data_IF_799810627037
#
_entry.id   IF_799810627037
#
_cell.length_a   1.000
_cell.length_b   1.000
_cell.length_c   1.000
_cell.angle_alpha   90.00
_cell.angle_beta   90.00
_cell.angle_gamma   90.00
#
_symmetry.space_group_name_H-M   'P 1'
#
loop_
_entity.id
_entity.type
_entity.pdbx_description
1 polymer ?
#
# COMPACT_ATOMS: atom_id res chain seq x y z
N UNK A 1 -6.18 -28.27 16.20
CA UNK A 1 -5.84 -26.80 15.98
C UNK A 1 -5.59 -26.43 14.86
N UNK A 2 -6.32 -25.03 14.23
CA UNK A 2 -5.81 -25.08 12.39
C UNK A 2 -4.64 -23.60 13.05
N UNK A 3 -3.44 -23.74 12.83
CA UNK A 3 -2.24 -22.82 12.57
C UNK A 3 -3.04 -21.19 12.12
N UNK A 4 -3.02 -20.09 12.88
CA UNK A 4 -2.99 -18.81 12.51
C UNK A 4 -2.39 -18.74 11.24
N UNK A 5 -2.56 -18.31 10.09
CA UNK A 5 -2.35 -17.96 8.63
C UNK A 5 -1.70 -16.21 9.14
N UNK A 6 -0.88 -16.02 8.59
CA UNK A 6 -0.45 -15.00 8.40
C UNK A 6 -0.92 -13.79 7.03
N UNK A 7 -1.69 -12.61 7.35
CA UNK A 7 -1.83 -12.07 5.88
C UNK A 7 -0.88 -11.06 5.63
N UNK A 8 -0.21 -10.87 4.87
CA UNK A 8 1.08 -9.96 4.19
C UNK A 8 0.36 -8.81 3.06
N UNK A 9 0.38 -7.23 3.77
CA UNK A 9 -0.45 -6.63 3.05
C UNK A 9 0.49 -6.36 1.77
N UNK A 10 1.60 -6.72 1.15
CA UNK A 10 3.08 -6.57 -0.13
C UNK A 10 2.92 -8.03 -0.16
N UNK A 11 3.34 -8.59 -1.34
CA UNK A 11 3.23 -10.04 -1.64
C UNK A 11 5.26 -10.02 -1.34
N UNK A 12 5.60 -11.42 -0.81
CA UNK A 12 7.31 -10.94 -0.88
C UNK A 12 8.16 -11.75 -2.49
N UNK A 13 9.18 -10.51 -2.22
CA UNK A 13 10.13 -10.95 -3.44
C UNK A 13 10.21 -12.51 -3.32
N UNK A 14 10.31 -12.85 -5.15
CA UNK A 14 11.24 -14.52 -5.05
C UNK A 14 12.20 -14.56 -4.20
N UNK A 15 13.31 -13.94 -4.24
CA UNK A 15 14.09 -14.38 -3.25
C UNK A 15 13.84 -14.03 -1.66
N UNK A 16 12.80 -14.17 -1.17
CA UNK A 16 12.46 -13.76 0.53
C UNK A 16 11.86 -15.10 0.26
N UNK A 17 11.16 -15.28 -0.89
CA UNK A 17 10.05 -16.56 -0.65
C UNK A 17 11.01 -17.95 -0.62
N UNK A 18 12.12 -18.11 -1.65
CA UNK A 18 13.19 -18.81 -1.52
C UNK A 18 14.11 -18.87 -0.47
N UNK A 19 14.37 -18.00 0.77
CA UNK A 19 14.62 -17.65 1.53
C UNK A 19 13.79 -18.55 2.82
N UNK A 20 12.32 -18.43 3.02
CA UNK A 20 11.55 -18.63 3.68
C UNK A 20 11.37 -20.21 3.58
N UNK A 21 11.17 -20.96 2.04
CA UNK A 21 11.49 -22.07 1.48
C UNK A 21 12.79 -23.11 2.31
N UNK A 22 13.82 -22.11 2.20
CA UNK A 22 15.42 -22.74 2.59
C UNK A 22 15.10 -22.75 4.18
N UNK A 23 14.72 -21.64 4.90
CA UNK A 23 14.76 -21.50 6.25
C UNK A 23 13.83 -22.98 6.36
N UNK A 24 12.68 -23.35 6.26
CA UNK A 24 11.96 -24.06 6.44
C UNK A 24 12.60 -25.74 6.43
N UNK A 25 12.93 -25.41 5.37
CA UNK A 25 13.90 -26.77 4.87
C UNK A 25 15.14 -27.32 6.59
N UNK A 26 15.82 -26.47 6.71
CA UNK A 26 16.82 -26.24 7.57
C UNK A 26 15.79 -26.26 9.04
N UNK A 27 14.94 -25.62 9.24
CA UNK A 27 14.28 -25.62 10.41
C UNK A 27 13.68 -27.37 10.88
N UNK A 28 12.93 -28.03 9.71
CA UNK A 28 12.80 -29.61 9.63
C UNK A 28 11.33 -29.19 10.34
N UNK A 29 10.82 -30.29 11.69
CA UNK A 29 9.83 -30.21 12.39
C UNK A 29 9.46 -28.67 12.83
N UNK A 30 10.75 -27.82 13.58
CA UNK A 30 10.28 -26.81 14.08
C UNK A 30 9.75 -25.83 13.63
N UNK A 31 9.47 -24.70 14.19
CA UNK A 31 8.66 -23.44 13.27
C UNK A 31 10.05 -22.82 13.13
N UNK A 32 10.49 -21.87 12.11
CA UNK A 32 11.16 -21.12 11.53
C UNK A 32 11.47 -19.90 12.47
N UNK A 33 12.17 -20.24 13.55
CA UNK A 33 12.59 -18.44 14.07
C UNK A 33 13.10 -17.46 13.28
N UNK A 34 13.60 -16.21 13.88
CA UNK A 34 14.29 -14.99 13.40
C UNK A 34 15.05 -15.39 12.32
N UNK A 35 16.24 -16.15 13.14
CA UNK A 35 17.92 -16.23 13.00
C UNK A 35 17.79 -17.22 11.82
N UNK A 36 17.00 -18.67 11.64
CA UNK A 36 16.78 -19.54 10.62
C UNK A 36 16.07 -18.71 9.07
N UNK A 37 15.48 -17.72 9.45
CA UNK A 37 15.17 -16.90 8.16
C UNK A 37 16.01 -15.68 7.87
N UNK A 38 16.69 -15.46 9.03
CA UNK A 38 18.43 -14.11 8.35
C UNK A 38 19.41 -15.45 7.92
N UNK A 39 19.37 -16.24 8.21
CA UNK A 39 20.54 -17.23 7.67
C UNK A 39 20.26 -17.67 6.24
N UNK A 40 18.90 -17.96 6.27
CA UNK A 40 18.27 -18.50 4.76
C UNK A 40 18.56 -16.92 3.78
N UNK A 41 18.45 -15.77 4.42
CA UNK A 41 17.99 -15.22 3.50
C UNK A 41 19.57 -14.30 3.13
N UNK A 42 20.63 -14.18 4.03
CA UNK A 42 22.39 -14.01 3.44
C UNK A 42 22.38 -15.38 2.52
N UNK A 43 22.04 -16.39 2.69
CA UNK A 43 22.26 -17.33 1.88
C UNK A 43 21.73 -16.87 -0.02
N UNK A 44 20.92 -17.04 0.21
CA UNK A 44 20.20 -17.05 -0.92
C UNK A 44 20.48 -15.23 -1.50
N UNK A 45 20.26 -14.32 -0.95
CA UNK A 45 20.44 -12.96 -1.43
C UNK A 45 21.73 -12.54 -1.93
N UNK A 46 22.00 -13.00 -3.35
CA UNK A 46 23.21 -12.40 -4.11
C UNK A 46 23.44 -10.95 -4.26
N UNK A 47 22.57 -10.33 -3.95
CA UNK A 47 22.42 -8.83 -4.33
C UNK A 47 22.59 -7.83 -3.31
N UNK A 48 22.06 -8.40 -2.12
CA UNK A 48 22.81 -7.30 -0.87
C UNK A 48 23.96 -7.54 -0.20
N UNK A 49 24.72 -6.48 -0.06
CA UNK A 49 26.30 -6.32 0.44
C UNK A 49 26.73 -6.91 2.24
N UNK A 50 26.07 -8.26 2.13
CA UNK A 50 25.92 -9.18 2.86
C UNK A 50 27.52 -8.70 3.65
N UNK A 51 28.65 -9.22 2.62
CA UNK A 51 29.84 -9.39 3.35
C UNK A 51 30.57 -8.29 4.40
N UNK A 52 30.01 -7.05 4.08
CA UNK A 52 29.98 -5.71 4.27
C UNK A 52 29.69 -5.90 6.23
N UNK A 53 28.44 -6.14 6.30
CA UNK A 53 27.72 -6.79 7.56
C UNK A 53 28.38 -8.06 8.17
N UNK A 54 28.50 -8.62 7.59
CA UNK A 54 29.24 -10.44 7.93
C UNK A 54 30.51 -9.59 8.79
N UNK A 55 31.46 -8.64 8.41
CA UNK A 55 32.82 -8.23 8.85
C UNK A 55 32.28 -7.95 10.88
N UNK A 56 31.15 -8.01 10.70
CA UNK A 56 30.86 -7.12 12.62
C UNK A 56 30.25 -8.77 13.61
N UNK A 57 29.61 -9.23 12.26
CA UNK A 57 29.15 -9.98 12.72
C UNK A 57 29.07 -11.92 13.21
N UNK A 58 30.11 -12.30 11.83
CA UNK A 58 30.19 -13.18 11.33
C UNK A 58 29.38 -13.43 9.97
N UNK A 59 29.55 -14.12 8.96
CA UNK A 59 29.36 -14.69 8.34
C UNK A 59 27.84 -16.05 8.34
N UNK A 60 27.25 -16.39 7.22
CA UNK A 60 26.07 -16.89 7.83
C UNK A 60 26.16 -18.26 8.73
N UNK A 61 27.55 -18.81 8.38
CA UNK A 61 27.98 -19.93 8.95
C UNK A 61 27.68 -19.42 10.51
N UNK A 62 29.08 -18.47 10.80
CA UNK A 62 28.98 -18.11 12.19
C UNK A 62 27.82 -17.55 12.76
N UNK A 63 26.61 -16.74 12.10
CA UNK A 63 25.73 -16.47 12.49
C UNK A 63 24.82 -17.77 13.02
N UNK A 64 24.33 -18.84 12.26
CA UNK A 64 24.38 -20.08 12.31
C UNK A 64 24.43 -20.78 13.89
N UNK A 65 25.92 -20.16 13.89
CA UNK A 65 26.26 -21.01 15.44
C UNK A 65 25.85 -20.14 16.41
N UNK A 66 25.81 -19.19 16.63
CA UNK A 66 25.47 -18.12 17.47
C UNK A 66 23.99 -18.92 18.59
N UNK A 67 24.79 -19.21 19.95
CA UNK A 67 23.43 -19.38 20.81
C UNK A 67 22.00 -18.61 21.10
N UNK A 68 21.86 -17.72 20.53
CA UNK A 68 20.68 -16.93 20.76
C UNK A 68 19.25 -17.14 20.74
N UNK A 69 18.38 -17.07 21.25
CA UNK A 69 16.98 -17.50 21.83
C UNK A 69 15.92 -16.77 21.27
N UNK A 70 15.26 -17.13 20.37
CA UNK A 70 14.06 -16.09 19.68
C UNK A 70 12.70 -16.00 20.93
N UNK A 71 12.07 -14.84 21.41
CA UNK A 71 11.61 -14.22 21.53
C UNK A 71 10.22 -15.23 21.91
N UNK A 72 10.55 -16.11 20.93
CA UNK A 72 8.75 -16.75 21.06
C UNK A 72 7.86 -17.03 22.04
N UNK A 73 6.67 -16.70 21.93
CA UNK A 73 6.22 -17.02 23.54
C UNK A 73 5.42 -18.52 23.23
N UNK A 74 5.46 -19.21 22.61
CA UNK A 74 5.10 -20.82 22.14
C UNK A 74 3.83 -20.33 21.17
N UNK A 75 3.49 -19.51 20.77
CA UNK A 75 2.83 -19.71 19.39
C UNK A 75 3.28 -19.87 17.93
N UNK A 76 2.59 -20.46 16.94
CA UNK A 76 3.40 -20.94 15.69
C UNK A 76 1.93 -20.18 14.66
N UNK A 77 2.85 -19.46 13.59
CA UNK A 77 1.55 -18.80 13.08
C UNK A 77 2.25 -19.79 11.27
N UNK A 78 1.42 -19.44 10.49
CA UNK A 78 1.45 -20.08 9.24
C UNK A 78 1.86 -18.92 7.79
N UNK A 79 2.44 -18.86 6.79
CA UNK A 79 2.77 -18.71 5.94
C UNK A 79 2.67 -19.31 5.04
N UNK A 80 1.89 -19.61 4.15
CA UNK A 80 1.09 -20.61 2.58
C UNK A 80 2.25 -22.08 3.13
N UNK A 81 1.90 -22.73 4.78
CA UNK A 81 2.24 -23.83 5.15
C UNK A 81 3.26 -24.04 5.75
N UNK A 82 4.14 -22.77 5.63
CA UNK A 82 5.83 -22.78 6.16
C UNK A 82 5.03 -21.59 7.93
N UNK A 83 5.30 -22.97 9.28
CA UNK A 83 5.63 -22.33 10.31
C UNK A 83 6.15 -21.69 10.65
N UNK A 84 5.86 -19.98 11.74
CA UNK A 84 6.72 -19.73 11.66
C UNK A 84 6.77 -19.40 13.38
N UNK A 85 7.58 -18.64 13.87
CA UNK A 85 7.74 -18.53 15.50
C UNK A 85 6.53 -17.10 15.50
N UNK A 86 6.09 -16.49 16.49
CA UNK A 86 5.46 -15.61 16.39
C UNK A 86 6.41 -14.54 16.47
N UNK A 87 7.87 -14.15 16.91
CA UNK A 87 8.40 -13.38 16.41
C UNK A 87 9.07 -13.11 14.89
N UNK A 88 9.03 -14.60 14.61
CA UNK A 88 9.34 -14.21 12.74
C UNK A 88 8.22 -13.97 11.94
N UNK A 89 6.98 -14.22 12.81
CA UNK A 89 5.84 -13.64 12.30
C UNK A 89 5.73 -12.20 11.82
N UNK A 90 5.96 -11.42 13.47
CA UNK A 90 6.02 -10.68 13.41
C UNK A 90 6.88 -10.07 12.80
N UNK A 91 7.85 -10.35 12.95
CA UNK A 91 8.96 -9.50 11.83
C UNK A 91 8.79 -9.20 10.28
N UNK A 92 8.03 -10.74 9.89
CA UNK A 92 7.58 -10.49 8.47
C UNK A 92 6.38 -9.80 8.01
N UNK A 93 5.62 -9.69 8.92
CA UNK A 93 4.69 -8.39 9.35
C UNK A 93 5.22 -7.02 9.10
N UNK A 94 6.06 -7.30 10.13
CA UNK A 94 6.71 -5.43 10.09
C UNK A 94 7.75 -5.07 8.98
N UNK A 95 8.53 -6.32 8.09
CA UNK A 95 8.60 -5.87 6.46
C UNK A 95 7.93 -5.67 5.66
N UNK A 96 6.38 -6.72 5.30
CA UNK A 96 5.32 -5.86 4.76
C UNK A 96 4.91 -4.54 4.78
N UNK A 97 4.65 -4.10 6.12
CA UNK A 97 4.17 -2.58 6.62
C UNK A 97 5.03 -1.74 6.20
N UNK A 98 6.36 -2.19 6.44
CA UNK A 98 7.43 -1.06 6.02
C UNK A 98 7.38 -1.18 4.04
N UNK A 99 7.34 -2.21 3.53
CA UNK A 99 7.59 -2.00 2.12
C UNK A 99 5.87 -1.59 1.40
N UNK A 100 5.27 -1.54 1.75
CA UNK A 100 3.75 -0.57 1.50
C UNK A 100 3.65 0.53 2.01
N UNK A 101 4.55 0.99 3.18
CA UNK A 101 4.55 2.54 3.84
C UNK A 101 5.30 3.41 3.05
N UNK A 102 6.62 2.49 2.33
CA UNK A 102 7.28 3.38 1.29
C UNK A 102 7.50 2.90 -0.14
N UNK A 103 5.77 2.53 -0.17
CA UNK A 103 5.57 1.95 -1.70
C UNK A 103 6.13 1.03 -2.52
N UNK A 104 6.28 -0.10 -1.57
CA UNK A 104 6.82 -0.61 -2.73
C UNK A 104 6.28 -2.06 -3.18
N UNK A 105 6.25 -2.51 -4.10
CA UNK A 105 5.47 -3.39 -4.77
C UNK A 105 6.04 -5.23 -4.84
N UNK A 106 6.75 -5.57 -3.46
CA UNK A 106 6.93 -6.75 -3.51
C UNK A 106 7.89 -6.13 -2.05
N UNK A 107 7.92 -7.29 -0.74
CA UNK A 107 8.92 -6.88 0.04
C UNK A 107 10.42 -7.37 -0.63
N UNK A 108 11.12 -6.61 -0.62
CA UNK A 108 12.67 -6.66 -1.11
C UNK A 108 13.14 -7.31 0.12
N UNK A 109 14.42 -7.90 0.21
CA UNK A 109 15.88 -8.65 1.11
C UNK A 109 15.74 -7.52 2.15
N UNK A 110 16.41 -6.47 1.87
CA UNK A 110 16.81 -5.05 2.69
C UNK A 110 15.36 -5.39 3.87
N UNK A 111 14.28 -4.79 2.98
CA UNK A 111 13.10 -4.81 3.97
C UNK A 111 12.72 -5.81 4.98
N UNK A 112 13.18 -7.63 4.40
CA UNK A 112 12.71 -8.58 5.64
C UNK A 112 13.93 -8.32 6.28
N UNK A 113 14.71 -7.99 6.01
CA UNK A 113 16.32 -8.02 6.94
C UNK A 113 15.71 -7.00 8.36
N UNK A 114 15.08 -5.96 7.63
CA UNK A 114 14.69 -4.30 8.55
C UNK A 114 13.98 -5.13 9.90
N UNK A 115 13.25 -5.75 9.35
CA UNK A 115 11.95 -6.46 9.87
C UNK A 115 12.16 -7.52 10.99
N UNK A 116 13.24 -8.29 10.23
CA UNK A 116 14.30 -8.98 11.55
C UNK A 116 14.63 -8.73 12.26
N UNK A 117 15.60 -7.48 12.23
CA UNK A 117 16.09 -6.48 12.94
C UNK A 117 15.41 -5.59 14.04
N UNK A 118 14.10 -5.68 13.74
CA UNK A 118 12.90 -4.44 14.08
C UNK A 118 13.10 -4.17 15.55
N UNK A 119 12.86 -5.98 16.35
CA UNK A 119 12.58 -5.52 17.33
C UNK A 119 13.93 -6.31 17.74
N UNK A 120 15.08 -5.46 18.77
CA UNK A 120 16.11 -5.81 19.51
C UNK A 120 16.09 -7.11 19.92
N UNK A 121 15.09 -7.64 20.99
CA UNK A 121 14.88 -8.84 21.82
C UNK A 121 15.28 -10.19 20.66
N UNK A 122 14.64 -10.03 19.48
CA UNK A 122 14.61 -11.32 17.86
C UNK A 122 16.49 -12.14 18.33
N UNK A 123 16.29 -12.85 18.04
CA UNK A 123 17.56 -13.63 17.89
C UNK A 123 17.99 -13.38 16.29
N UNK A 124 17.80 -12.66 15.39
CA UNK A 124 18.45 -12.18 14.67
C UNK A 124 18.92 -10.82 15.14
N UNK A 125 18.16 -10.17 15.31
CA UNK A 125 18.44 -8.77 16.56
C UNK A 125 19.96 -9.35 16.25
N UNK A 126 19.82 -10.25 18.23
CA UNK A 126 21.16 -10.51 18.56
C UNK A 126 22.28 -10.79 18.06
N UNK A 127 22.26 -11.85 16.89
CA UNK A 127 23.35 -12.09 15.90
C UNK A 127 23.76 -11.10 15.47
N UNK A 128 22.89 -10.31 14.98
CA UNK A 128 23.77 -9.59 13.88
C UNK A 128 24.11 -8.22 15.07
N UNK A 129 23.73 -8.20 16.28
CA UNK A 129 24.05 -6.96 16.96
C UNK A 129 25.39 -6.90 17.56
N UNK A 130 26.24 -8.04 16.98
CA UNK A 130 27.73 -8.04 17.94
C UNK A 130 28.60 -7.08 17.94
N UNK A 131 28.90 -6.12 19.27
CA UNK A 131 29.19 -5.07 19.29
C UNK A 131 28.51 -3.51 18.66
N UNK A 132 27.26 -3.64 17.77
CA UNK A 132 26.72 -2.52 17.08
C UNK A 132 25.77 -1.85 17.55
N UNK A 133 25.14 -0.85 18.17
CA UNK A 133 24.22 -0.25 18.72
C UNK A 133 22.94 -0.40 17.45
N UNK A 134 21.34 -0.65 18.60
CA UNK A 134 20.37 -0.27 17.57
C UNK A 134 20.42 0.40 16.18
N UNK A 135 20.81 1.29 16.60
CA UNK A 135 21.08 2.40 15.11
C UNK A 135 21.97 2.23 14.21
N UNK A 136 23.07 1.87 15.01
CA UNK A 136 24.10 1.29 13.44
C UNK A 136 23.85 0.14 13.22
N UNK A 137 23.12 -1.12 13.86
CA UNK A 137 22.60 -2.24 12.80
C UNK A 137 21.69 -1.84 11.61
N UNK A 138 21.00 -0.49 12.38
CA UNK A 138 20.06 0.03 11.47
C UNK A 138 20.31 0.23 10.72
N UNK A 139 21.15 1.22 10.18
CA UNK A 139 21.78 1.84 9.28
C UNK A 139 22.70 0.75 8.34
N UNK A 140 23.56 0.08 8.93
CA UNK A 140 24.44 -1.15 8.19
C UNK A 140 23.27 -1.75 7.41
N UNK A 141 22.18 -2.56 7.77
CA UNK A 141 20.96 -2.99 7.01
C UNK A 141 20.63 -2.28 5.83
N UNK A 142 20.28 -0.67 6.10
CA UNK A 142 19.87 -0.40 5.43
C UNK A 142 20.73 0.40 4.29
N UNK A 143 22.10 0.35 4.18
CA UNK A 143 22.90 0.85 3.66
C UNK A 143 23.74 -0.19 2.74
N UNK A 144 24.13 -1.30 3.23
CA UNK A 144 24.70 -2.65 2.65
C UNK A 144 23.46 -3.66 2.15
N UNK A 145 22.52 -4.03 2.87
CA UNK A 145 21.69 -5.11 2.23
C UNK A 145 20.07 -3.89 1.56
N UNK A 146 19.70 -3.30 1.72
CA UNK A 146 18.74 -2.25 1.45
C UNK A 146 19.16 -1.35 0.67
N UNK A 147 20.33 -0.97 0.20
CA UNK A 147 20.94 -0.01 -0.67
C UNK A 147 20.38 1.09 -0.63
N UNK A 148 19.18 1.65 -0.14
CA UNK A 148 18.88 2.91 0.54
C UNK A 148 18.64 3.46 1.72
N UNK A 149 18.63 4.70 2.12
CA UNK A 149 18.41 4.99 3.18
C UNK A 149 16.83 5.35 3.18
N UNK A 150 16.09 4.68 4.75
CA UNK A 150 14.82 5.22 4.62
C UNK A 150 14.64 6.22 5.59
N UNK A 151 14.14 7.23 5.49
CA UNK A 151 13.82 8.21 6.28
C UNK A 151 12.47 8.50 7.16
N UNK A 152 12.67 8.54 8.84
CA UNK A 152 11.84 8.36 9.62
C UNK A 152 11.63 6.72 10.05
N UNK A 153 12.51 5.95 9.45
CA UNK A 153 12.73 4.63 9.96
C UNK A 153 12.67 3.91 11.35
N UNK A 154 13.21 4.33 12.15
CA UNK A 154 13.04 4.83 13.57
C UNK A 154 12.19 4.84 14.56
N UNK A 155 11.07 6.15 13.66
CA UNK A 155 9.72 6.35 14.01
C UNK A 155 8.79 4.98 13.50
N UNK A 156 8.78 4.69 12.68
CA UNK A 156 7.91 3.72 11.97
C UNK A 156 8.47 2.12 12.73
N UNK A 157 9.35 2.35 13.24
CA UNK A 157 9.84 1.31 13.78
C UNK A 157 8.92 0.86 15.32
N UNK A 158 9.57 2.46 16.13
CA UNK A 158 8.71 2.61 17.44
C UNK A 158 6.92 2.56 17.20
N UNK A 159 6.88 2.82 16.80
CA UNK A 159 4.74 3.05 16.18
C UNK A 159 4.76 1.51 17.26
N UNK A 160 4.05 1.62 18.33
CA UNK A 160 3.84 0.43 18.95
C UNK A 160 2.83 -0.59 17.56
N UNK A 161 2.94 -1.90 18.04
CA UNK A 161 1.82 -2.77 17.26
C UNK A 161 1.03 -2.94 18.22
N UNK A 162 0.34 -1.81 18.11
CA UNK A 162 -1.15 -2.10 18.48
C UNK A 162 -1.86 -1.79 17.80
N UNK A 163 -2.16 -3.17 17.53
CA UNK A 163 -3.20 -3.96 18.23
C UNK A 163 -3.05 -5.23 17.78
N UNK A 164 -2.81 -6.53 18.83
CA UNK A 164 -3.19 -7.71 18.87
C UNK A 164 -4.33 -7.53 17.97
N UNK A 165 -4.66 -8.86 17.24
CA UNK A 165 -6.05 -9.75 16.81
C UNK A 165 -6.42 -9.59 17.87
N UNK A 166 -7.75 -8.60 18.78
CA UNK A 166 -8.40 -9.12 20.02
C UNK A 166 -9.26 -10.87 19.18
N UNK A 167 -9.16 -11.29 19.89
CA UNK A 167 -10.01 -12.47 20.26
C UNK A 167 -11.42 -12.13 20.14
N UNK A 168 -12.05 -12.21 18.19
CA UNK A 168 -13.26 -11.99 17.93
C UNK A 168 -14.09 -11.93 19.18
N UNK A 169 -14.50 -11.09 20.22
CA UNK A 169 -15.77 -11.30 20.54
C UNK A 169 -16.77 -11.65 19.62
N UNK A 170 -17.45 -12.44 19.73
CA UNK A 170 -18.63 -12.67 18.84
C UNK A 170 -19.45 -11.28 19.02
N UNK A 171 -18.90 -10.55 18.40
CA UNK A 171 -19.91 -8.91 17.69
C UNK A 171 -21.27 -9.58 17.27
N UNK A 172 -22.78 -9.42 17.81
CA UNK A 172 -23.36 -9.88 17.31
C UNK A 172 -23.25 -9.17 16.03
N UNK A 173 -23.93 -10.13 14.90
CA UNK A 173 -23.37 -9.82 13.69
C UNK A 173 -24.29 -8.44 12.76
N UNK A 174 -24.09 -6.90 12.99
CA UNK A 174 -24.77 -6.34 12.40
C UNK A 174 -24.92 -6.72 10.84
N UNK A 175 -26.01 -7.48 10.83
CA UNK A 175 -26.90 -7.08 9.63
C UNK A 175 -26.26 -5.97 8.93
N UNK A 176 -26.05 -5.59 7.69
CA UNK A 176 -24.96 -4.65 6.90
C UNK A 176 -23.26 -4.20 7.85
N UNK A 177 -22.38 -4.71 6.87
CA UNK A 177 -20.98 -4.52 7.16
C UNK A 177 -20.85 -2.71 6.61
N UNK A 178 -20.83 -1.62 7.97
CA UNK A 178 -20.88 -0.21 7.80
C UNK A 178 -19.27 -0.31 7.05
N UNK A 179 -19.48 0.54 5.83
CA UNK A 179 -18.47 0.75 4.72
C UNK A 179 -18.06 2.48 5.59
N UNK A 180 -16.73 2.48 5.77
CA UNK A 180 -15.80 3.50 5.35
C UNK A 180 -14.98 4.04 4.48
N UNK A 181 -15.01 6.06 4.40
CA UNK A 181 -14.51 6.36 3.81
C UNK A 181 -13.00 6.36 4.16
N UNK A 182 -12.44 6.24 2.55
CA UNK A 182 -10.64 5.53 2.50
C UNK A 182 -9.83 7.04 2.82
N UNK A 183 -10.88 8.38 2.63
CA UNK A 183 -10.05 9.47 2.77
C UNK A 183 -10.00 10.16 4.13
N UNK A 184 -11.51 9.94 4.75
CA UNK A 184 -11.39 10.68 5.98
C UNK A 184 -11.99 9.60 7.29
N UNK A 185 -12.75 8.34 6.91
CA UNK A 185 -12.88 7.18 7.70
C UNK A 185 -14.36 7.24 7.93
N UNK A 186 -14.90 8.31 7.63
CA UNK A 186 -16.43 8.23 8.31
C UNK A 186 -17.35 7.81 7.54
N UNK A 187 -18.49 7.63 7.44
CA UNK A 187 -19.66 6.59 7.32
C UNK A 187 -20.94 7.20 7.36
N UNK A 188 -22.12 7.02 6.43
CA UNK A 188 -22.08 5.85 5.40
C UNK A 188 -20.90 6.57 4.40
N UNK A 189 -20.27 5.31 3.89
CA UNK A 189 -19.74 5.41 2.37
C UNK A 189 -20.19 4.46 1.23
N UNK A 190 -19.92 4.92 0.10
CA UNK A 190 -20.19 3.60 -1.24
C UNK A 190 -18.96 3.52 -2.24
N UNK A 191 -18.54 2.19 -2.20
CA UNK A 191 -17.49 1.45 -3.19
C UNK A 191 -18.29 1.90 -4.59
N UNK A 192 -17.44 3.21 -4.82
CA UNK A 192 -17.21 3.54 -6.31
C UNK A 192 -16.12 4.09 -6.80
N UNK A 193 -15.90 4.27 -8.04
CA UNK A 193 -14.39 4.52 -8.60
C UNK A 193 -14.79 5.95 -9.14
N UNK A 194 -14.16 7.29 -9.58
CA UNK A 194 -13.94 8.62 -9.83
C UNK A 194 -12.93 8.06 -11.08
N UNK A 195 -13.15 8.27 -11.92
CA UNK A 195 -12.61 8.46 -12.93
C UNK A 195 -12.03 9.72 -13.61
N UNK A 196 -11.12 10.10 -14.39
CA UNK A 196 -10.86 11.38 -15.08
C UNK A 196 -9.80 11.02 -16.63
N UNK A 197 -10.47 11.68 -17.40
CA UNK A 197 -10.06 11.61 -18.54
C UNK A 197 -8.54 12.64 -19.57
N UNK A 198 -8.15 12.47 -19.37
CA UNK A 198 -6.90 13.67 -20.20
C UNK A 198 -6.44 13.54 -21.63
N UNK A 199 -7.20 13.94 -22.56
CA UNK A 199 -7.29 13.56 -23.86
C UNK A 199 -6.25 15.02 -24.77
N UNK A 200 -4.91 15.35 -24.58
CA UNK A 200 -4.47 15.46 -25.19
C UNK A 200 -4.24 15.43 -26.40
N UNK A 201 -4.09 15.79 -27.86
CA UNK A 201 -4.03 15.70 -29.25
C UNK A 201 -3.01 14.47 -29.44
N UNK A 202 -2.07 13.97 -28.74
CA UNK A 202 -0.84 13.38 -28.94
C UNK A 202 -0.82 12.56 -27.63
N UNK A 203 -1.61 12.72 -26.45
CA UNK A 203 -1.40 12.24 -25.22
C UNK A 203 -2.13 11.84 -24.29
N UNK A 204 -2.78 10.73 -24.23
CA UNK A 204 -4.32 10.18 -23.25
C UNK A 204 -3.47 9.88 -22.23
N UNK A 205 -4.20 10.03 -20.84
CA UNK A 205 -3.93 9.86 -19.85
C UNK A 205 -5.21 9.57 -18.95
N UNK A 206 -5.51 8.42 -18.46
CA UNK A 206 -6.73 8.05 -17.79
C UNK A 206 -6.43 8.08 -16.77
N UNK A 207 -7.04 8.43 -15.13
CA UNK A 207 -6.57 8.69 -14.02
C UNK A 207 -8.21 8.08 -13.12
N UNK A 208 -7.70 6.97 -12.09
CA UNK A 208 -8.54 6.49 -11.80
C UNK A 208 -8.29 6.73 -10.11
N UNK A 209 -9.50 7.25 -9.23
CA UNK A 209 -9.37 7.17 -7.59
C UNK A 209 -10.58 6.31 -7.42
N UNK A 210 -9.47 5.23 -7.15
CA UNK A 210 -10.41 4.19 -6.06
C UNK A 210 -11.39 4.51 -5.21
N UNK A 211 -12.41 4.18 -4.75
CA UNK A 211 -13.20 4.73 -3.42
C UNK A 211 -13.38 3.36 -2.32
N UNK A 212 -13.83 3.61 -1.07
CA UNK A 212 -15.28 3.72 -1.10
C UNK A 212 -14.96 5.08 -0.51
N UNK A 213 -16.05 6.31 -0.66
CA UNK A 213 -16.00 7.83 -0.41
C UNK A 213 -17.28 7.63 -0.04
N UNK A 214 -16.62 8.73 1.54
CA UNK A 214 -18.26 9.09 2.01
C UNK A 214 -18.57 10.44 1.02
N UNK A 215 -20.26 10.96 1.32
CA UNK A 215 -20.88 12.33 0.28
C UNK A 215 -19.92 12.93 0.02
N UNK A 216 -19.36 13.43 1.07
CA UNK A 216 -18.61 15.07 0.82
C UNK A 216 -17.21 14.86 0.12
N UNK A 217 -16.41 13.96 0.69
CA UNK A 217 -15.55 13.33 -0.07
C UNK A 217 -15.34 13.16 -1.51
N UNK A 218 -16.54 11.80 -1.48
CA UNK A 218 -16.62 11.60 -2.87
C UNK A 218 -17.20 12.68 -4.06
N UNK A 219 -17.90 14.07 -3.44
CA UNK A 219 -18.23 14.48 -3.93
C UNK A 219 -17.60 16.37 -4.20
N UNK A 220 -16.41 16.36 -3.12
CA UNK A 220 -15.38 16.92 -3.74
C UNK A 220 -14.80 15.98 -4.30
N UNK A 221 -14.01 15.28 -4.65
CA UNK A 221 -13.09 14.29 -5.70
C UNK A 221 -14.10 14.59 -7.03
N UNK A 222 -15.30 14.05 -7.07
CA UNK A 222 -15.92 13.61 -8.57
C UNK A 222 -16.11 15.10 -9.26
N UNK A 223 -15.92 16.55 -8.63
CA UNK A 223 -16.01 17.93 -9.16
C UNK A 223 -15.12 17.63 -9.01
N UNK A 224 -13.94 17.75 -8.52
CA UNK A 224 -12.24 17.99 -9.34
C UNK A 224 -12.13 17.33 -10.49
N UNK A 225 -12.43 15.74 -10.62
CA UNK A 225 -11.99 14.89 -11.63
C UNK A 225 -12.61 15.63 -12.86
N UNK A 226 -13.95 15.51 -12.76
CA UNK A 226 -15.16 15.97 -13.74
C UNK A 226 -14.77 17.39 -14.28
N UNK A 227 -14.11 18.52 -13.76
CA UNK A 227 -13.83 19.60 -14.07
C UNK A 227 -12.53 19.55 -14.82
N UNK A 228 -11.96 18.43 -14.46
CA UNK A 228 -10.22 18.70 -15.53
C UNK A 228 -10.06 17.34 -16.62
N UNK A 229 -11.23 16.50 -16.52
CA UNK A 229 -11.91 15.96 -18.09
C UNK A 229 -12.82 16.88 -19.10
N UNK A 230 -13.43 17.58 -18.47
CA UNK A 230 -14.31 18.76 -19.21
C UNK A 230 -13.03 19.34 -19.57
N UNK A 231 -11.95 20.02 -19.42
CA UNK A 231 -10.82 20.63 -19.92
C UNK A 231 -10.05 20.34 -20.54
N UNK A 232 -9.74 19.13 -20.65
CA UNK A 232 -8.40 18.32 -20.97
C UNK A 232 -9.12 17.17 -21.60
N UNK A 233 -10.02 16.70 -21.70
CA UNK A 233 -10.79 15.06 -22.42
C UNK A 233 -11.26 15.67 -24.11
N UNK A 234 -11.28 16.92 -24.58
CA UNK A 234 -11.98 16.78 -25.89
C UNK A 234 -11.13 17.31 -26.52
N UNK A 235 -9.49 17.22 -26.49
CA UNK A 235 -8.33 17.88 -27.67
C UNK A 235 -7.93 16.54 -28.70
N UNK A 236 -8.84 15.36 -28.52
CA UNK A 236 -8.33 15.25 -29.76
C UNK A 236 -9.97 13.94 -30.30
N UNK A 237 -10.20 14.04 -31.60
CA UNK A 237 -10.87 12.84 -32.08
C UNK A 237 -11.43 11.54 -31.45
N UNK A 238 -10.60 10.80 -30.94
CA UNK A 238 -10.79 9.48 -30.34
C UNK A 238 -11.37 9.78 -28.59
N UNK A 239 -10.60 11.12 -28.37
CA UNK A 239 -10.63 11.75 -26.92
C UNK A 239 -12.47 11.98 -26.92
N UNK A 240 -12.82 12.96 -28.07
CA UNK A 240 -14.63 13.21 -28.34
C UNK A 240 -15.29 12.79 -27.89
N UNK A 241 -14.86 11.04 -27.90
CA UNK A 241 -16.04 9.63 -27.68
C UNK A 241 -15.59 9.03 -26.25
N UNK A 242 -13.93 9.07 -26.17
CA UNK A 242 -13.76 8.66 -24.75
C UNK A 242 -14.73 9.16 -23.57
N UNK A 243 -14.30 10.49 -23.84
CA UNK A 243 -14.53 11.40 -22.50
C UNK A 243 -15.94 11.53 -22.16
N UNK A 244 -17.08 11.72 -23.06
CA UNK A 244 -18.41 11.16 -22.60
C UNK A 244 -18.58 10.15 -21.90
N UNK A 245 -18.11 8.77 -22.21
CA UNK A 245 -17.80 7.29 -21.71
C UNK A 245 -17.68 7.46 -20.40
N UNK A 246 -16.63 8.35 -20.02
CA UNK A 246 -16.13 8.56 -18.53
C UNK A 246 -16.86 9.65 -17.89
N UNK A 247 -17.32 10.27 -18.61
CA UNK A 247 -18.49 11.38 -17.50
C UNK A 247 -19.57 10.55 -17.14
N UNK A 248 -20.07 9.60 -18.26
CA UNK A 248 -21.52 8.45 -17.93
C UNK A 248 -21.18 8.09 -16.56
N UNK A 249 -19.70 7.51 -16.80
CA UNK A 249 -19.52 6.68 -15.50
C UNK A 249 -18.92 7.05 -14.40
N UNK A 250 -19.10 8.94 -14.18
CA UNK A 250 -18.53 9.38 -13.25
C UNK A 250 -20.44 10.00 -12.86
N UNK A 251 -21.27 10.07 -13.59
CA UNK A 251 -22.23 10.17 -13.67
C UNK A 251 -23.47 8.81 -12.40
N UNK A 252 -22.89 8.22 -12.45
CA UNK A 252 -23.67 6.41 -11.79
C UNK A 252 -22.45 6.75 -10.57
N UNK A 253 -21.49 6.88 -10.27
CA UNK A 253 -20.77 7.07 -9.55
C UNK A 253 -21.48 8.22 -8.64
N UNK A 254 -21.77 9.40 -9.52
CA UNK A 254 -22.83 10.77 -8.65
C UNK A 254 -23.91 10.32 -7.86
N UNK A 255 -24.41 9.45 -8.79
CA UNK A 255 -26.09 9.02 -7.84
C UNK A 255 -25.76 8.10 -6.39
N UNK A 256 -25.18 7.23 -6.86
CA UNK A 256 -25.00 6.42 -5.56
C UNK A 256 -23.85 7.09 -4.48
N UNK A 257 -22.98 8.23 -4.84
CA UNK A 257 -22.58 8.68 -3.62
C UNK A 257 -23.76 9.89 -3.34
N UNK A 258 -24.34 10.58 -3.91
CA UNK A 258 -25.54 11.32 -3.45
C UNK A 258 -26.53 10.92 -2.86
N UNK A 259 -27.14 9.66 -2.79
CA UNK A 259 -27.74 8.69 -2.25
C UNK A 259 -27.13 8.53 -0.69
N UNK A 260 -26.22 8.85 -0.19
CA UNK A 260 -25.46 8.73 1.42
C UNK A 260 -26.28 10.13 1.68
N UNK A 261 -26.31 9.68 3.19
CA UNK A 261 -26.14 10.61 4.26
C UNK A 261 -24.54 11.43 4.23
N UNK A 262 -25.15 12.76 5.18
CA UNK A 262 -24.35 13.30 6.10
C UNK A 262 -22.87 12.42 6.50
N UNK A 263 -22.10 12.69 6.49
CA UNK A 263 -20.63 12.11 7.04
C UNK A 263 -21.10 12.30 8.93
N UNK A 264 -20.97 11.60 9.55
CA UNK A 264 -21.10 11.20 11.01
C UNK A 264 -20.16 11.86 11.71
N UNK A 265 -20.19 12.77 12.53
CA UNK A 265 -18.91 13.22 13.57
C UNK A 265 -18.62 12.25 14.48
N UNK A 266 -17.31 12.79 14.82
CA UNK A 266 -16.32 12.18 15.54
C UNK A 266 -15.59 10.88 15.13
N UNK A 267 -15.09 11.15 13.33
CA UNK A 267 -14.54 10.16 12.42
C UNK A 267 -13.11 10.42 12.65
N UNK A 268 -11.97 9.58 12.63
CA UNK A 268 -10.70 10.14 12.83
C UNK A 268 -10.52 11.75 11.53
N UNK A 269 -10.88 11.28 10.65
CA UNK A 269 -10.68 12.70 9.44
C UNK A 269 -11.24 13.43 8.89
N UNK A 270 -11.08 14.39 9.14
CA UNK A 270 -12.22 15.81 8.35
C UNK A 270 -12.14 15.59 7.15
N UNK A 271 -14.01 15.26 6.74
CA UNK A 271 -14.31 15.65 5.53
C UNK A 271 -13.55 16.77 4.71
N UNK A 272 -13.58 16.52 3.10
CA UNK A 272 -13.45 16.81 2.50
C UNK A 272 -14.58 18.28 2.34
N UNK A 273 -14.79 19.27 1.68
CA UNK A 273 -15.38 20.41 1.62
C UNK A 273 -15.68 20.74 0.24
N UNK A 274 -16.91 19.83 -0.23
CA UNK A 274 -17.20 19.68 -2.01
C UNK A 274 -17.26 21.03 -2.62
N UNK A 275 -17.53 21.99 -2.10
CA UNK A 275 -17.68 23.43 -2.06
C UNK A 275 -18.85 23.84 -3.00
N UNK A 276 -19.08 24.55 -3.98
CA UNK A 276 -19.86 25.31 -4.94
C UNK A 276 -20.54 23.69 -5.94
N UNK A 277 -21.29 23.49 -6.06
CA UNK A 277 -22.06 22.56 -7.07
C UNK A 277 -21.38 22.65 -8.64
N UNK A 278 -20.93 21.51 -9.26
CA UNK A 278 -20.14 21.64 -10.37
C UNK A 278 -20.65 22.99 -11.50
N UNK A 279 -22.03 22.95 -11.85
CA UNK A 279 -22.39 23.89 -12.94
C UNK A 279 -22.43 25.21 -12.21
N UNK A 280 -22.33 25.52 -10.85
CA UNK A 280 -21.86 26.85 -10.57
C UNK A 280 -20.46 27.44 -10.29
N UNK A 281 -19.87 26.71 -11.31
CA UNK A 281 -18.17 26.73 -11.23
C UNK A 281 -17.87 27.28 -13.11
N UNK A 282 -17.18 28.13 -12.87
CA UNK A 282 -16.69 29.05 -14.27
C UNK A 282 -16.31 27.48 -15.22
N UNK A 283 -15.10 26.74 -14.22
CA UNK A 283 -14.87 25.88 -15.00
C UNK A 283 -16.24 24.78 -15.80
N UNK A 284 -17.06 24.80 -15.01
CA UNK A 284 -18.15 24.38 -16.00
C UNK A 284 -18.12 24.95 -17.53
N UNK A 285 -17.86 25.70 -18.01
CA UNK A 285 -17.59 26.22 -19.31
C UNK A 285 -16.77 25.15 -20.30
N UNK A 286 -16.55 23.95 -19.59
CA UNK A 286 -15.23 23.11 -20.70
C UNK A 286 -16.14 22.41 -20.68
N UNK A 287 -17.87 22.12 -20.39
CA UNK A 287 -18.72 21.14 -21.32
C UNK A 287 -19.33 21.91 -22.75
N UNK A 288 -19.23 22.85 -23.01
CA UNK A 288 -19.26 23.65 -23.82
C UNK A 288 -18.15 23.50 -24.98
N UNK A 289 -17.01 23.49 -25.20
CA UNK A 289 -16.12 22.99 -25.78
C UNK A 289 -16.40 21.81 -27.08
N UNK A 290 -17.01 20.93 -26.87
CA UNK A 290 -17.14 20.01 -27.90
C UNK A 290 -18.41 20.62 -28.89
N UNK A 291 -19.38 21.25 -27.75
CA UNK A 291 -20.25 21.86 -29.07
C UNK A 291 -19.67 23.41 -29.55
N UNK A 292 -18.85 23.80 -29.14
CA UNK A 292 -18.38 24.93 -30.20
C UNK A 292 -17.27 24.38 -31.19
N UNK A 293 -16.41 22.79 -30.87
CA UNK A 293 -15.75 22.38 -31.75
C UNK A 293 -16.55 22.25 -32.96
N UNK A 294 -17.81 21.37 -32.62
CA UNK A 294 -19.14 21.25 -33.86
C UNK A 294 -19.58 22.33 -34.74
N UNK A 295 -20.05 23.36 -33.73
CA UNK A 295 -20.08 24.83 -34.39
C UNK A 295 -19.21 25.47 -35.44
N UNK A 296 -17.88 25.42 -35.04
CA UNK A 296 -16.91 26.28 -35.77
C UNK A 296 -16.76 24.87 -36.67
N UNK A 297 -16.67 23.80 -37.06
CA UNK A 297 -16.69 23.19 -37.82
C UNK A 297 -17.59 22.84 -38.88
N UNK A 298 -18.93 23.23 -38.60
CA UNK A 298 -19.60 23.23 -39.57
C UNK A 298 -20.12 24.83 -39.97
N UNK A 299 -19.40 25.68 -39.36
CA UNK A 299 -19.61 27.22 -40.02
C UNK A 299 -18.51 26.87 -40.86
N UNK A 300 -17.19 26.76 -40.53
CA UNK A 300 -15.72 27.02 -41.32
C UNK A 300 -15.86 26.21 -42.60
N UNK A 301 -16.67 24.90 -42.72
CA UNK A 301 -16.35 23.68 -43.76
C UNK A 301 -16.86 25.01 -45.03
N UNK A 302 -18.21 25.19 -44.94
CA UNK A 302 -18.57 26.09 -46.10
C UNK A 302 -17.73 27.02 -46.62
N UNK A 303 -17.10 27.68 -45.69
CA UNK A 303 -16.60 29.27 -45.64
C UNK A 303 -15.11 28.66 -46.50
N UNK A 304 -14.94 27.93 -46.31
CA UNK A 304 -13.67 27.16 -47.12
C UNK A 304 -13.57 26.57 -48.04
N UNK A 305 -14.77 26.09 -48.83
CA UNK A 305 -15.28 24.94 -49.70
C UNK A 305 -16.24 25.92 -50.86
N UNK A 306 -16.05 28.01 -50.53
CA UNK A 306 -16.76 28.33 -51.09
C UNK A 306 -15.88 29.25 -52.19
#
# INVERSE_FOLDING_TARGET
MRTPGIALTVPPHPTVVNALRQARSAAGARPVDTRDLLVALMRVDTSGSWDRISLHCGDDVGIAGKIVLDPATGGASQWEGIRLTDSCAAALETAARLAHRYNMHAIPTGMLALGLVADPDTAAARALSDGLSREQLLAAVQADVLGVTLSGLSRELRRPQAEPPRAAVPVPVPTARATYCRHCGATPAAAVDIRSHRGLLLWMQFVRMPGPFCRDCGLATLRRMTLQSVWLGWWGPLSLMINPITLLANASAHSRIRALGPPIPGMPGRPMDPGKPLFRRPAALGFLIPVAFLLWFWIALPLLSG
#
